data_IF_905808741983
#
_entry.id   IF_905808741983
#
_cell.length_a   1.000
_cell.length_b   1.000
_cell.length_c   1.000
_cell.angle_alpha   90.00
_cell.angle_beta   90.00
_cell.angle_gamma   90.00
#
_symmetry.space_group_name_H-M   'P 1'
#
loop_
_entity.id
_entity.type
_entity.pdbx_description
1 polymer ?
#
# COMPACT_ATOMS: atom_id res chain seq x y z
N UNK A 1 18.96 50.81 9.50
CA UNK A 1 17.81 50.11 9.09
C UNK A 1 18.49 48.70 8.85
N UNK A 2 17.90 47.38 9.73
CA UNK A 2 18.44 46.42 9.26
C UNK A 2 17.65 45.13 9.15
N UNK A 3 17.51 44.79 8.04
CA UNK A 3 17.29 43.20 7.20
C UNK A 3 16.24 42.29 7.64
N UNK A 4 15.10 42.72 7.17
CA UNK A 4 14.08 41.66 7.19
C UNK A 4 14.76 40.20 7.04
N UNK A 5 14.99 39.62 8.47
CA UNK A 5 15.17 37.66 8.02
C UNK A 5 13.68 37.32 7.50
N UNK A 6 13.91 36.53 6.32
CA UNK A 6 12.74 35.72 5.35
C UNK A 6 13.08 34.67 6.44
N UNK A 7 11.73 34.16 6.80
CA UNK A 7 11.45 32.52 7.33
C UNK A 7 12.01 31.61 6.51
N UNK A 8 13.35 30.74 7.23
CA UNK A 8 13.73 29.45 6.76
C UNK A 8 12.09 28.97 6.56
N UNK A 9 12.66 28.54 5.42
CA UNK A 9 11.40 27.10 4.41
C UNK A 9 12.21 25.74 5.31
N UNK A 10 11.18 25.94 6.38
CA UNK A 10 11.19 24.38 7.10
C UNK A 10 11.51 23.25 5.97
N UNK A 11 12.83 22.61 5.56
CA UNK A 11 12.74 21.11 4.47
C UNK A 11 12.22 20.09 5.48
N UNK A 12 11.09 20.29 5.47
CA UNK A 12 10.19 18.96 5.79
C UNK A 12 10.69 18.03 4.63
N UNK A 13 11.33 17.09 5.32
CA UNK A 13 11.81 15.53 4.18
C UNK A 13 10.51 15.31 3.44
N UNK A 14 10.55 15.61 2.26
CA UNK A 14 9.52 15.45 1.36
C UNK A 14 9.91 13.72 1.26
N UNK A 15 8.78 12.68 2.22
CA UNK A 15 8.92 11.52 2.19
C UNK A 15 9.24 10.98 0.66
N UNK A 16 10.16 9.85 0.41
CA UNK A 16 9.93 9.90 -1.01
C UNK A 16 8.23 9.55 -1.61
N UNK A 17 8.28 10.39 -2.57
CA UNK A 17 7.05 9.77 -3.57
C UNK A 17 7.04 8.46 -3.26
N UNK A 18 6.39 7.49 -2.81
CA UNK A 18 6.65 5.78 -3.23
C UNK A 18 6.20 5.92 -4.15
N UNK A 19 6.56 5.71 -5.34
CA UNK A 19 5.92 4.61 -6.12
C UNK A 19 5.80 3.32 -5.78
N UNK A 20 5.32 3.05 -4.16
CA UNK A 20 5.22 1.80 -3.87
C UNK A 20 3.34 1.64 -3.65
N UNK A 21 3.39 0.38 -4.05
CA UNK A 21 2.01 -0.14 -4.15
C UNK A 21 1.63 -0.55 -2.31
N UNK A 22 0.76 0.31 -1.58
CA UNK A 22 0.10 0.17 -0.61
C UNK A 22 -1.15 -0.86 -0.23
N UNK A 23 -1.64 -1.69 0.19
CA UNK A 23 -2.74 -2.84 0.01
C UNK A 23 -3.04 -3.58 1.12
N UNK A 24 -4.10 -3.32 1.00
CA UNK A 24 -5.23 -3.97 2.13
C UNK A 24 -5.69 -5.23 1.69
N UNK A 25 -5.16 -6.54 1.86
CA UNK A 25 -6.22 -7.76 1.91
C UNK A 25 -7.01 -8.59 2.88
N UNK A 26 -8.31 -8.44 2.93
CA UNK A 26 -8.97 -9.27 3.99
C UNK A 26 -9.03 -10.71 3.01
N UNK A 27 -9.36 -11.39 3.81
CA UNK A 27 -9.20 -13.11 4.05
C UNK A 27 -10.15 -13.35 4.65
N UNK A 28 -11.13 -14.63 4.49
CA UNK A 28 -12.05 -15.58 5.27
C UNK A 28 -11.38 -16.31 6.21
N UNK A 29 -10.23 -16.45 5.66
CA UNK A 29 -9.30 -17.67 6.90
C UNK A 29 -7.59 -16.91 6.49
N UNK A 30 -7.44 -17.46 7.23
CA UNK A 30 -5.52 -17.23 7.51
C UNK A 30 -4.97 -17.43 6.53
N UNK A 31 -4.52 -17.29 5.63
CA UNK A 31 -3.12 -17.46 4.75
C UNK A 31 -1.89 -17.94 5.38
N UNK A 32 -1.70 -18.80 4.64
CA UNK A 32 -0.11 -19.80 5.11
C UNK A 32 0.91 -18.19 3.94
N UNK A 33 1.88 -18.61 4.88
CA UNK A 33 3.06 -17.85 4.21
C UNK A 33 2.98 -17.98 2.54
N UNK A 34 2.94 -19.94 1.95
CA UNK A 34 3.32 -20.30 1.07
C UNK A 34 2.07 -19.94 0.16
N UNK A 35 0.57 -19.90 0.09
CA UNK A 35 -0.47 -19.17 -0.11
C UNK A 35 0.08 -17.73 -0.66
N UNK A 36 0.62 -17.25 0.06
CA UNK A 36 0.85 -15.26 -0.37
C UNK A 36 1.82 -15.68 -1.25
N UNK A 37 3.04 -16.56 -1.00
CA UNK A 37 3.74 -16.34 -1.79
C UNK A 37 3.73 -16.64 -3.15
N UNK A 38 2.97 -18.02 -3.23
CA UNK A 38 2.82 -18.06 -5.20
C UNK A 38 1.34 -17.34 -5.30
N UNK A 39 0.55 -16.14 -4.91
CA UNK A 39 -0.41 -15.36 -4.79
C UNK A 39 0.49 -14.26 -5.36
N UNK A 40 1.46 -13.69 -4.84
CA UNK A 40 2.40 -12.36 -4.71
C UNK A 40 3.60 -12.77 -6.10
N UNK A 41 4.07 -14.10 -6.49
CA UNK A 41 5.08 -14.68 -7.39
C UNK A 41 5.24 -13.61 -8.63
N UNK A 42 4.33 -12.80 -8.88
CA UNK A 42 4.94 -12.03 -9.96
C UNK A 42 4.52 -10.65 -9.47
N UNK A 43 5.08 -10.12 -8.44
CA UNK A 43 5.03 -8.98 -8.02
C UNK A 43 6.55 -8.51 -7.71
N UNK A 44 7.08 -8.94 -7.33
CA UNK A 44 8.53 -8.64 -6.88
C UNK A 44 8.96 -8.45 -5.44
N UNK A 45 9.36 -7.87 -5.03
CA UNK A 45 10.13 -7.49 -3.61
C UNK A 45 8.45 -6.95 -3.05
N UNK A 46 8.17 -7.57 -1.83
CA UNK A 46 6.80 -6.93 -1.01
C UNK A 46 7.08 -7.27 0.40
N UNK A 47 6.02 -6.50 1.30
CA UNK A 47 6.26 -6.51 2.59
C UNK A 47 4.92 -7.28 3.36
N UNK A 48 4.62 -8.16 3.62
CA UNK A 48 2.93 -8.67 3.98
C UNK A 48 3.55 -9.00 6.06
N UNK A 49 2.00 -7.96 5.85
CA UNK A 49 1.76 -7.68 7.76
C UNK A 49 0.80 -7.98 7.61
N UNK A 50 0.16 -8.94 9.08
CA UNK A 50 -1.14 -9.52 9.44
C UNK A 50 -1.33 -8.24 10.78
N UNK A 51 -2.72 -7.08 9.97
CA UNK A 51 -3.10 -6.22 10.77
C UNK A 51 -4.45 -6.90 11.62
N UNK A 52 -5.39 -8.05 11.31
CA UNK A 52 -6.38 -8.29 12.25
C UNK A 52 -6.47 -9.94 11.88
N UNK A 53 -6.73 -10.29 13.35
CA UNK A 53 -6.53 -12.25 13.48
C UNK A 53 -8.08 -12.40 13.31
N UNK A 54 -9.07 -11.85 13.90
CA UNK A 54 -10.46 -12.62 14.09
C UNK A 54 -10.99 -11.84 12.99
N UNK A 55 -10.58 -11.30 11.45
CA UNK A 55 -10.93 -11.44 10.54
C UNK A 55 -9.74 -11.04 9.66
N UNK A 56 -9.23 -12.17 9.05
CA UNK A 56 -7.60 -12.00 8.38
C UNK A 56 -7.48 -10.74 7.78
N UNK A 57 -6.62 -10.03 7.77
CA UNK A 57 -6.64 -9.12 6.94
C UNK A 57 -4.88 -8.51 6.97
N UNK A 58 -4.37 -8.39 5.93
CA UNK A 58 -3.03 -8.36 5.58
C UNK A 58 -2.89 -7.50 4.82
N UNK A 59 -2.17 -6.32 5.10
CA UNK A 59 -1.03 -5.53 4.53
C UNK A 59 -0.08 -5.80 3.69
N UNK A 60 -0.31 -5.33 2.15
CA UNK A 60 0.91 -5.73 1.50
C UNK A 60 1.77 -4.29 1.02
N UNK A 61 2.54 -4.06 0.95
CA UNK A 61 3.32 -3.12 0.84
C UNK A 61 4.41 -3.59 -0.25
N UNK A 62 4.29 -3.31 -1.90
CA UNK A 62 5.14 -3.71 -2.50
C UNK A 62 6.45 -2.36 -2.68
N UNK A 63 7.40 -2.86 -3.13
CA UNK A 63 8.56 -1.70 -3.57
C UNK A 63 8.24 -1.41 -4.79
N UNK A 64 7.50 -1.90 -5.89
CA UNK A 64 6.91 -1.11 -6.73
C UNK A 64 5.62 -1.31 -7.20
N UNK A 65 4.42 -0.26 -7.19
CA UNK A 65 3.11 -0.02 -7.11
C UNK A 65 3.04 -1.58 -8.85
N UNK A 66 2.09 -2.38 -8.34
CA UNK A 66 1.90 -3.14 -9.06
C UNK A 66 0.28 -2.61 -10.02
N UNK A 67 -0.06 -2.02 -8.88
CA UNK A 67 -1.51 -1.65 -9.27
C UNK A 67 -2.98 -2.23 -8.95
N UNK A 68 -4.06 -1.85 -7.77
CA UNK A 68 -5.03 -2.51 -7.51
C UNK A 68 -5.49 -3.63 -8.33
N UNK A 69 -6.00 -2.98 -9.40
CA UNK A 69 -6.38 -4.32 -10.45
C UNK A 69 -5.81 -5.89 -11.20
N UNK A 70 -4.42 -5.69 -11.02
CA UNK A 70 -3.40 -6.47 -11.40
C UNK A 70 -3.50 -7.18 -10.19
N UNK A 71 -3.42 -6.52 -9.05
CA UNK A 71 -3.36 -7.66 -7.71
C UNK A 71 -4.80 -8.34 -7.40
N UNK A 72 -6.23 -7.15 -7.83
CA UNK A 72 -7.46 -7.98 -7.66
C UNK A 72 -7.51 -9.04 -8.51
N UNK A 73 -6.81 -9.28 -9.65
CA UNK A 73 -7.13 -10.53 -10.71
C UNK A 73 -6.52 -11.56 -10.30
N UNK A 74 -4.99 -11.14 -9.64
CA UNK A 74 -4.51 -12.59 -8.95
C UNK A 74 -4.52 -13.09 -8.14
N UNK A 75 -5.16 -12.04 -7.27
CA UNK A 75 -6.01 -12.49 -5.53
C UNK A 75 -7.47 -13.33 -5.86
N UNK A 76 -7.94 -12.56 -6.75
CA UNK A 76 -9.48 -13.02 -7.46
C UNK A 76 -9.23 -14.69 -7.65
N UNK A 77 -8.34 -14.79 -7.71
CA UNK A 77 -8.03 -16.64 -8.02
C UNK A 77 -8.18 -17.45 -6.78
N UNK A 78 -7.98 -17.17 -5.61
CA UNK A 78 -8.08 -17.38 -4.52
C UNK A 78 -9.03 -17.43 -3.91
N UNK A 79 -10.02 -18.30 -3.54
CA UNK A 79 -11.36 -18.32 -3.11
C UNK A 79 -11.64 -17.52 -1.55
N UNK A 80 -10.49 -17.83 -1.24
CA UNK A 80 -10.04 -17.43 0.63
C UNK A 80 -9.88 -16.02 0.75
N UNK A 81 -9.92 -15.26 -0.60
CA UNK A 81 -9.57 -13.59 -0.77
C UNK A 81 -11.27 -12.93 -0.38
N UNK A 82 -11.19 -12.27 0.12
CA UNK A 82 -12.84 -11.85 0.42
C UNK A 82 -12.67 -10.21 -0.12
N UNK A 83 -11.59 -9.13 -0.12
CA UNK A 83 -12.01 -8.04 -0.40
C UNK A 83 -10.00 -7.58 -0.86
N UNK A 84 -9.73 -7.05 -1.52
CA UNK A 84 -8.51 -5.98 -1.98
C UNK A 84 -8.81 -4.62 -2.35
N UNK A 85 -8.39 -3.82 -1.11
CA UNK A 85 -8.43 -2.53 -1.73
C UNK A 85 -6.93 -1.40 -1.36
N UNK A 86 -6.91 -0.22 -1.79
CA UNK A 86 -5.84 0.38 -1.69
C UNK A 86 -5.80 1.10 -0.43
N UNK A 87 -4.95 1.10 0.64
CA UNK A 87 -4.57 1.80 1.86
C UNK A 87 -5.06 3.03 1.91
N UNK A 88 -6.17 3.64 2.12
CA UNK A 88 -6.48 5.11 1.98
C UNK A 88 -6.00 6.00 2.23
N UNK A 89 -4.65 5.71 3.02
CA UNK A 89 -4.05 6.57 3.75
C UNK A 89 -2.82 7.35 2.51
N UNK A 90 -3.02 6.47 1.75
CA UNK A 90 -2.17 7.02 0.03
C UNK A 90 -3.41 8.08 -0.46
N UNK A 91 -4.47 8.18 -0.52
CA UNK A 91 -5.33 8.43 -1.42
C UNK A 91 -5.90 9.70 -0.58
N UNK A 92 -5.71 9.78 0.48
CA UNK A 92 -5.71 11.45 0.99
C UNK A 92 -4.74 12.59 0.99
N UNK A 93 -3.55 11.89 -0.63
CA UNK A 93 -2.68 12.87 -1.00
C UNK A 93 -2.50 13.20 -2.22
N UNK A 94 -3.33 12.28 -3.05
CA UNK A 94 -3.14 12.83 -4.70
C UNK A 94 -4.86 13.26 -4.68
N UNK A 95 -5.38 13.80 -4.03
CA UNK A 95 -6.73 14.31 -4.72
C UNK A 95 -6.50 15.40 -3.78
N UNK A 96 -5.15 16.58 -4.25
CA UNK A 96 -5.21 18.01 -3.97
C UNK A 96 -4.11 18.14 -5.27
N UNK A 97 -4.21 17.85 -6.25
CA UNK A 97 -3.66 18.72 -7.27
C UNK A 97 -4.76 19.92 -8.01
N UNK A 98 -4.97 20.62 -7.50
CA UNK A 98 -5.55 22.10 -7.98
C UNK A 98 -5.85 22.01 -9.78
N UNK A 99 -6.86 22.87 -10.19
CA UNK A 99 -6.99 23.67 -11.04
C UNK A 99 -6.92 24.97 -10.05
#
# INVERSE_FOLDING_TARGET
MPERKKPILTNVPMKPISHRGDYIVGTEKELSMEEWKQLLQGFGTYQLELQIKFKPAYRIQFDVDPGLETLKMELKQNPSIRYVETNAILEKKNSTSNP
#
